data_IF_156698181235
#
_entry.id   IF_156698181235
#
_cell.length_a   1.000
_cell.length_b   1.000
_cell.length_c   1.000
_cell.angle_alpha   90.00
_cell.angle_beta   90.00
_cell.angle_gamma   90.00
#
_symmetry.space_group_name_H-M   'P 1'
#
loop_
_entity.id
_entity.type
_entity.pdbx_description
1 polymer ?
#
# COMPACT_ATOMS: atom_id res chain seq x y z
N UNK A 1 -20.84 -8.90 -9.58
CA UNK A 1 -19.93 -9.60 -10.78
C UNK A 1 -19.86 -10.97 -10.57
N UNK A 2 -20.03 -11.63 -11.64
CA UNK A 2 -19.68 -13.14 -11.46
C UNK A 2 -18.35 -13.55 -11.58
N UNK A 3 -17.86 -14.01 -10.56
CA UNK A 3 -16.24 -14.17 -10.37
C UNK A 3 -16.24 -15.95 -11.35
N UNK A 4 -15.23 -15.90 -12.18
CA UNK A 4 -15.04 -17.17 -12.85
C UNK A 4 -13.74 -18.43 -12.19
N UNK A 5 -14.73 -19.41 -12.16
CA UNK A 5 -14.27 -20.77 -11.52
C UNK A 5 -12.69 -21.00 -10.81
N UNK A 6 -11.98 -20.53 -11.95
CA UNK A 6 -10.33 -20.29 -11.95
C UNK A 6 -10.02 -19.38 -11.10
N UNK A 7 -10.68 -18.00 -10.88
CA UNK A 7 -10.10 -17.01 -10.34
C UNK A 7 -10.48 -17.27 -8.97
N UNK A 8 -11.66 -18.00 -8.34
CA UNK A 8 -11.73 -18.58 -7.31
C UNK A 8 -10.99 -19.66 -6.38
N UNK A 9 -10.71 -20.54 -7.16
CA UNK A 9 -9.68 -21.62 -6.97
C UNK A 9 -8.18 -20.82 -7.00
N UNK A 10 -7.85 -20.22 -7.19
CA UNK A 10 -6.77 -19.23 -7.44
C UNK A 10 -6.54 -18.35 -5.80
N UNK A 11 -7.45 -17.65 -5.91
CA UNK A 11 -7.82 -17.11 -4.39
C UNK A 11 -8.10 -18.55 -3.13
N UNK A 12 -8.64 -19.38 -3.12
CA UNK A 12 -8.75 -20.44 -2.22
C UNK A 12 -7.18 -20.69 -2.54
N UNK A 13 -6.51 -20.93 -2.91
CA UNK A 13 -4.93 -21.92 -2.81
C UNK A 13 -4.23 -20.40 -1.81
N UNK A 14 -4.33 -19.50 -2.64
CA UNK A 14 -3.67 -18.46 -1.96
C UNK A 14 -3.96 -17.94 -0.37
N UNK A 15 -5.24 -18.17 0.03
CA UNK A 15 -5.76 -18.16 1.21
C UNK A 15 -5.31 -19.81 2.22
N UNK A 16 -5.09 -20.42 1.41
CA UNK A 16 -4.81 -21.81 2.17
C UNK A 16 -3.63 -21.72 2.31
N UNK A 17 -2.74 -21.28 1.95
CA UNK A 17 -1.00 -20.65 1.64
C UNK A 17 -0.72 -20.03 3.02
N UNK A 18 -1.29 -19.18 2.90
CA UNK A 18 -1.84 -18.09 4.32
C UNK A 18 -1.80 -18.57 5.36
N UNK A 19 -3.22 -19.27 5.76
CA UNK A 19 -3.27 -19.83 6.76
C UNK A 19 -2.99 -21.12 7.22
N UNK A 20 -2.03 -21.67 6.69
CA UNK A 20 -1.49 -23.26 6.42
C UNK A 20 -0.05 -22.80 7.20
N UNK A 21 0.64 -21.46 6.71
CA UNK A 21 1.99 -20.73 6.85
C UNK A 21 1.52 -20.54 8.92
N UNK A 22 1.73 -20.87 9.74
CA UNK A 22 1.87 -20.33 11.24
C UNK A 22 2.51 -19.14 11.26
N UNK A 23 3.33 -18.29 11.03
CA UNK A 23 3.86 -17.57 11.24
C UNK A 23 2.42 -16.55 10.70
N UNK A 24 1.85 -16.81 9.37
CA UNK A 24 1.22 -15.53 8.67
C UNK A 24 -0.53 -15.77 9.62
N UNK A 25 -0.42 -16.80 9.94
CA UNK A 25 -1.71 -17.48 10.74
C UNK A 25 -1.55 -16.60 11.94
N UNK A 26 -0.73 -16.70 12.60
CA UNK A 26 -0.62 -15.61 14.68
C UNK A 26 -0.76 -14.13 13.81
N UNK A 27 -0.10 -13.54 12.99
CA UNK A 27 -0.14 -12.55 12.45
C UNK A 27 -1.25 -11.99 11.96
N UNK A 28 -2.07 -12.59 11.30
CA UNK A 28 -3.21 -12.01 10.88
C UNK A 28 -4.54 -12.50 11.72
N UNK A 29 -4.49 -13.48 12.34
CA UNK A 29 -5.37 -13.82 13.23
C UNK A 29 -5.19 -14.06 14.68
N UNK A 30 -4.28 -12.83 15.22
CA UNK A 30 -4.06 -12.68 16.60
C UNK A 30 -5.13 -11.98 17.07
N UNK A 31 -5.47 -11.78 18.40
CA UNK A 31 -6.87 -11.45 19.16
C UNK A 31 -6.86 -10.47 19.46
N UNK A 32 -5.27 -9.45 19.38
CA UNK A 32 -6.00 -7.97 19.38
C UNK A 32 -6.27 -6.88 18.26
N UNK A 33 -5.73 -7.93 17.49
CA UNK A 33 -5.91 -7.46 15.74
C UNK A 33 -7.29 -6.81 15.66
N UNK A 34 -7.29 -5.18 15.08
CA UNK A 34 -8.54 -4.53 14.66
C UNK A 34 -8.26 -4.74 13.25
N UNK A 35 -9.20 -4.77 12.27
CA UNK A 35 -9.71 -4.68 11.04
C UNK A 35 -9.94 -3.85 9.92
N UNK A 36 -9.59 -3.82 8.99
CA UNK A 36 -10.15 -2.55 7.97
C UNK A 36 -10.66 -1.17 8.75
N UNK A 37 -9.40 -0.74 9.86
CA UNK A 37 -9.56 0.66 10.44
C UNK A 37 -8.95 1.95 9.56
N UNK A 38 -10.00 2.83 9.74
CA UNK A 38 -10.06 4.00 8.91
C UNK A 38 -8.89 4.83 9.99
N UNK A 39 -8.30 5.72 9.43
CA UNK A 39 -7.81 6.78 9.77
C UNK A 39 -7.66 8.06 8.61
N UNK A 40 -7.79 9.66 9.95
CA UNK A 40 -7.80 10.63 9.14
C UNK A 40 -6.60 11.68 10.45
N UNK A 41 -5.70 12.00 9.19
CA UNK A 41 -4.95 13.47 10.38
C UNK A 41 -4.27 13.71 8.77
N UNK A 42 -3.52 14.84 9.37
CA UNK A 42 -3.11 16.05 8.63
C UNK A 42 -1.60 15.72 8.90
N UNK A 43 -1.09 15.80 7.36
CA UNK A 43 0.65 15.17 7.28
C UNK A 43 1.05 16.26 6.24
N UNK A 44 2.09 16.95 6.46
CA UNK A 44 2.22 18.13 5.64
C UNK A 44 1.29 19.01 5.56
N UNK A 45 0.73 19.80 6.31
CA UNK A 45 -0.19 20.56 5.97
C UNK A 45 -1.40 20.01 5.12
N UNK A 46 -1.29 19.13 5.02
CA UNK A 46 -2.54 18.52 3.82
C UNK A 46 -3.61 17.48 4.71
N UNK A 47 -4.57 17.25 4.70
CA UNK A 47 -5.46 15.82 5.04
C UNK A 47 -5.18 14.37 4.58
N UNK A 48 -4.93 13.85 5.27
CA UNK A 48 -4.73 12.66 4.47
C UNK A 48 -5.78 11.61 5.05
N UNK A 49 -5.87 10.36 4.44
CA UNK A 49 -7.33 9.44 5.12
C UNK A 49 -6.76 7.87 4.15
N UNK A 50 -7.23 7.02 5.09
CA UNK A 50 -6.12 5.68 4.90
C UNK A 50 -6.81 4.93 5.51
N UNK A 51 -7.18 3.64 4.87
CA UNK A 51 -7.80 2.36 5.75
C UNK A 51 -6.66 1.06 5.57
N UNK A 52 -6.38 0.78 7.31
CA UNK A 52 -5.27 -0.17 7.20
C UNK A 52 -6.01 -1.52 7.24
N UNK A 53 -5.79 -2.48 7.03
CA UNK A 53 -6.08 -4.01 6.28
C UNK A 53 -6.05 -4.33 7.93
N UNK A 54 -4.82 -4.51 8.61
CA UNK A 54 -4.66 -5.28 10.49
C UNK A 54 -4.07 -3.85 10.54
N UNK A 55 -4.27 -3.69 12.17
CA UNK A 55 -4.06 -2.59 13.22
C UNK A 55 -3.60 -4.12 14.66
N UNK A 56 -2.73 -4.55 14.04
CA UNK A 56 -1.94 -5.22 15.21
C UNK A 56 -1.45 -4.12 16.74
N UNK A 57 -0.58 -5.21 18.04
CA UNK A 57 -0.62 -4.48 18.58
C UNK A 57 0.68 -3.09 18.73
N UNK A 58 1.82 -4.15 17.45
CA UNK A 58 3.00 -3.38 17.53
C UNK A 58 2.98 -2.84 16.06
N UNK A 59 2.48 -3.24 15.22
CA UNK A 59 2.89 -3.27 14.07
C UNK A 59 1.12 -2.79 12.75
N UNK A 60 1.35 -2.50 11.81
CA UNK A 60 0.44 -2.38 10.75
C UNK A 60 0.39 -3.89 9.44
N UNK A 61 -0.27 -4.24 9.69
CA UNK A 61 -0.14 -4.99 8.31
C UNK A 61 -1.28 -5.13 6.93
N UNK A 62 -0.21 -5.01 6.07
CA UNK A 62 -1.09 -4.56 4.84
C UNK A 62 -0.72 -6.12 3.58
N UNK A 63 -2.16 -6.19 3.48
CA UNK A 63 -1.81 -7.73 2.84
C UNK A 63 -1.79 -7.42 1.31
N UNK A 64 -0.97 -7.78 0.50
CA UNK A 64 -0.25 -7.35 -1.12
C UNK A 64 -0.43 -9.27 -1.50
N UNK A 65 -1.16 -8.75 -2.78
CA UNK A 65 -0.41 -10.17 -3.40
C UNK A 65 0.15 -9.66 -4.82
N UNK A 66 1.16 -10.65 -5.45
CA UNK A 66 1.92 -10.37 -6.51
C UNK A 66 2.07 -11.92 -7.38
N UNK A 67 2.23 -11.37 -8.56
CA UNK A 67 2.57 -12.24 -9.66
C UNK A 67 3.76 -13.13 -9.86
N UNK A 68 5.10 -12.34 -9.25
CA UNK A 68 6.33 -13.17 -9.03
C UNK A 68 6.90 -12.49 -7.82
N UNK A 69 7.10 -13.40 -6.59
CA UNK A 69 7.39 -12.35 -5.15
C UNK A 69 9.00 -12.33 -5.07
N UNK A 70 9.68 -12.79 -6.27
CA UNK A 70 11.03 -12.90 -6.31
C UNK A 70 11.25 -11.15 -6.56
N UNK A 71 10.50 -10.65 -7.59
CA UNK A 71 10.64 -9.00 -7.94
C UNK A 71 9.82 -8.05 -6.89
N UNK A 72 9.27 -8.56 -6.29
CA UNK A 72 8.11 -8.00 -5.10
C UNK A 72 8.96 -6.86 -4.47
N UNK A 73 10.23 -7.05 -4.28
CA UNK A 73 10.71 -5.61 -4.09
C UNK A 73 11.12 -4.48 -4.63
N UNK A 74 11.15 -4.75 -6.36
CA UNK A 74 11.41 -3.71 -7.32
C UNK A 74 9.91 -3.14 -7.79
N UNK A 75 8.56 -4.41 -7.48
CA UNK A 75 7.45 -3.85 -7.85
C UNK A 75 6.74 -3.15 -6.98
N UNK A 76 7.26 -2.89 -5.74
CA UNK A 76 6.94 -2.71 -5.00
C UNK A 76 6.79 -0.89 -4.77
N UNK A 77 7.98 -0.08 -5.14
CA UNK A 77 8.58 0.96 -5.99
C UNK A 77 7.96 1.59 -6.57
N UNK A 78 7.40 0.34 -7.93
CA UNK A 78 6.57 0.49 -8.91
C UNK A 78 5.24 1.09 -8.52
N UNK A 79 4.62 0.39 -7.54
CA UNK A 79 2.97 0.55 -7.32
C UNK A 79 3.56 1.37 -6.01
N UNK A 80 4.29 2.35 -5.93
CA UNK A 80 4.19 3.29 -5.16
C UNK A 80 3.38 2.68 -3.32
N UNK A 81 3.74 1.48 -2.70
CA UNK A 81 4.30 1.01 -1.60
C UNK A 81 5.04 1.77 -0.71
N UNK A 82 5.80 2.59 -0.80
CA UNK A 82 7.16 3.37 -0.54
C UNK A 82 5.99 4.30 0.84
N UNK A 83 5.16 5.11 -0.55
CA UNK A 83 4.74 6.50 -0.44
C UNK A 83 3.20 5.44 0.87
N UNK A 84 2.70 4.83 0.41
CA UNK A 84 1.67 3.60 1.25
C UNK A 84 2.26 3.46 2.82
N UNK A 85 3.62 3.39 3.11
CA UNK A 85 4.07 2.46 4.00
C UNK A 85 4.49 3.93 4.72
N UNK A 86 5.12 5.01 4.23
CA UNK A 86 4.89 6.65 4.51
C UNK A 86 3.67 7.38 5.31
N UNK A 87 2.97 6.93 4.30
CA UNK A 87 1.62 7.58 5.05
C UNK A 87 0.93 6.68 6.03
N UNK A 88 0.83 5.68 6.19
CA UNK A 88 -0.12 4.82 6.87
C UNK A 88 0.82 4.50 8.09
N UNK A 89 2.04 4.75 8.13
CA UNK A 89 3.16 4.73 9.42
C UNK A 89 2.78 6.30 10.02
N UNK A 90 2.61 7.45 9.62
CA UNK A 90 2.35 8.61 10.17
C UNK A 90 0.63 8.55 10.43
N UNK A 91 -0.17 7.97 9.56
CA UNK A 91 -1.77 8.03 9.88
C UNK A 91 -1.50 7.38 11.25
N UNK A 92 -1.76 6.00 11.56
CA UNK A 92 -1.49 5.05 12.77
C UNK A 92 -0.29 5.35 13.56
N UNK A 93 0.87 5.60 13.62
CA UNK A 93 1.87 5.98 14.65
C UNK A 93 2.47 4.30 14.90
N UNK A 94 2.23 3.12 13.75
CA UNK A 94 3.08 2.11 13.61
C UNK A 94 3.89 1.50 12.87
N UNK A 95 5.24 1.15 12.70
CA UNK A 95 5.49 0.48 11.53
C UNK A 95 4.60 -0.55 10.84
N UNK A 96 4.94 -0.18 8.99
CA UNK A 96 4.10 -1.04 8.48
C UNK A 96 4.81 -1.73 7.83
N UNK A 97 4.30 -3.14 7.67
CA UNK A 97 4.85 -4.92 7.20
C UNK A 97 3.85 -5.27 5.97
N UNK A 98 4.50 -5.49 5.12
CA UNK A 98 3.62 -6.02 4.07
C UNK A 98 3.62 -7.75 3.89
N UNK A 99 3.06 -8.37 3.73
CA UNK A 99 2.87 -9.48 3.90
C UNK A 99 1.67 -10.04 2.76
N UNK A 100 2.76 -10.95 1.93
CA UNK A 100 2.59 -11.08 0.39
C UNK A 100 2.23 -12.41 0.39
N UNK A 101 1.42 -12.85 -0.95
CA UNK A 101 1.17 -13.46 -1.75
C UNK A 101 1.54 -13.92 -2.99
N UNK A 102 2.33 -14.55 -3.25
CA UNK A 102 2.32 -14.52 -5.05
C UNK A 102 1.10 -15.85 -5.71
N UNK A 103 0.40 -15.07 -5.65
CA UNK A 103 -1.06 -15.44 -6.85
C UNK A 103 -0.76 -17.00 -7.66
N UNK A 104 0.36 -16.97 -8.47
CA UNK A 104 1.07 -17.93 -9.30
C UNK A 104 1.59 -18.85 -8.31
N UNK A 105 2.84 -18.85 -7.74
CA UNK A 105 3.36 -20.12 -6.75
C UNK A 105 2.93 -20.28 -5.47
N UNK A 106 2.06 -19.45 -4.92
CA UNK A 106 1.59 -19.60 -3.54
C UNK A 106 2.30 -19.38 -2.62
N UNK A 107 4.02 -18.99 -2.74
CA UNK A 107 5.21 -18.42 -2.25
C UNK A 107 4.43 -17.70 -1.36
N UNK A 108 4.83 -17.11 0.04
CA UNK A 108 4.93 -16.07 0.78
C UNK A 108 5.97 -15.50 1.48
N UNK A 109 5.51 -14.12 1.47
CA UNK A 109 7.11 -13.35 1.46
C UNK A 109 6.60 -11.96 2.82
N UNK A 110 7.31 -11.76 4.01
CA UNK A 110 7.15 -10.73 4.96
C UNK A 110 8.46 -9.37 4.48
N UNK A 111 7.65 -8.62 4.19
CA UNK A 111 8.92 -7.24 3.77
C UNK A 111 8.22 -6.23 4.92
N UNK A 112 9.68 -5.48 5.23
CA UNK A 112 10.08 -4.73 6.37
C UNK A 112 10.23 -3.78 5.91
N UNK A 113 9.40 -2.32 5.56
CA UNK A 113 9.82 -1.44 5.13
C UNK A 113 11.78 -0.63 5.36
N UNK A 114 12.43 -0.56 4.83
CA UNK A 114 13.56 -0.01 5.42
C UNK A 114 13.38 1.37 5.41
N UNK A 115 14.43 2.15 6.58
CA UNK A 115 14.60 3.55 6.31
C UNK A 115 14.56 4.46 4.53
N UNK A 116 15.61 3.66 4.04
CA UNK A 116 15.74 4.70 2.70
C UNK A 116 14.10 4.30 1.63
N UNK A 117 13.53 3.10 1.89
CA UNK A 117 12.12 3.01 1.34
C UNK A 117 11.15 3.74 1.62
N UNK A 118 11.27 4.05 3.32
CA UNK A 118 10.26 5.38 3.67
C UNK A 118 10.99 6.89 3.48
N UNK A 119 11.94 6.62 2.90
CA UNK A 119 12.30 8.33 1.98
C UNK A 119 11.79 8.59 1.41
N UNK A 120 11.98 7.52 0.19
CA UNK A 120 11.59 7.70 -1.19
C UNK A 120 9.71 7.76 -1.19
N UNK A 121 9.12 6.88 -0.33
CA UNK A 121 8.00 7.48 -0.27
C UNK A 121 7.38 8.97 0.72
N UNK A 122 8.13 9.08 1.78
CA UNK A 122 7.84 11.03 1.80
C UNK A 122 8.28 11.87 0.67
N UNK A 123 9.14 11.59 -0.47
CA UNK A 123 9.54 12.41 -0.97
C UNK A 123 8.52 12.90 -2.37
N UNK A 124 8.20 11.20 -2.31
CA UNK A 124 6.98 11.02 -3.26
C UNK A 124 5.53 12.19 -2.78
N UNK A 125 5.49 11.58 -1.92
CA UNK A 125 4.17 12.05 -0.64
C UNK A 125 4.39 13.99 -1.00
N UNK A 126 5.56 14.64 -0.45
CA UNK A 126 5.70 15.71 -0.53
C UNK A 126 5.72 16.51 -1.76
N UNK A 127 6.10 15.64 -3.18
CA UNK A 127 5.68 16.21 -4.65
C UNK A 127 4.28 16.11 -4.59
N UNK A 128 3.42 14.61 -4.00
CA UNK A 128 2.37 15.18 -4.36
C UNK A 128 1.39 16.29 -4.50
N UNK A 129 1.56 16.22 -2.95
CA UNK A 129 1.18 17.82 -2.07
C UNK A 129 1.87 18.65 -3.12
N UNK A 130 2.35 18.83 -3.50
CA UNK A 130 2.68 20.14 -4.40
C UNK A 130 2.72 20.15 -5.53
N UNK A 131 2.47 19.30 -6.55
CA UNK A 131 1.59 18.51 -7.70
C UNK A 131 -0.05 19.61 -7.11
N UNK A 132 -0.54 18.98 -6.41
CA UNK A 132 -1.75 19.11 -5.68
C UNK A 132 -2.61 20.44 -5.74
N UNK A 133 -1.05 21.53 -4.69
CA UNK A 133 -1.31 22.68 -4.59
C UNK A 133 -1.11 23.78 -5.70
N UNK A 134 -0.01 23.05 -6.79
CA UNK A 134 -0.13 23.96 -7.42
C UNK A 134 -1.48 23.96 -8.99
N UNK A 135 -2.11 22.81 -8.80
CA UNK A 135 -3.00 22.25 -9.64
C UNK A 135 -4.87 22.33 -9.60
N UNK A 136 -4.59 21.67 -8.37
CA UNK A 136 -5.78 21.51 -8.08
C UNK A 136 -6.58 21.92 -6.42
N UNK A 137 -5.58 22.82 -5.93
CA UNK A 137 -6.25 23.38 -4.64
C UNK A 137 -7.02 24.48 -5.09
N UNK A 138 -7.88 24.77 -3.94
CA UNK A 138 -8.86 26.28 -4.47
C UNK A 138 -8.14 27.47 -4.46
N UNK A 139 -6.51 27.88 -4.14
CA UNK A 139 -5.61 28.45 -4.75
C UNK A 139 -4.80 27.99 -5.93
N UNK A 140 -5.25 27.44 -6.69
CA UNK A 140 -3.97 26.72 -7.69
C UNK A 140 -3.73 28.18 -7.90
N UNK A 141 -2.41 28.65 -8.75
CA UNK A 141 -2.10 29.18 -9.52
C UNK A 141 -1.67 29.14 -10.53
N UNK A 142 -1.90 27.65 -11.46
CA UNK A 142 -1.45 27.23 -12.63
C UNK A 142 -3.01 26.29 -13.06
N UNK A 143 -2.94 26.82 -14.13
CA UNK A 143 -4.11 25.56 -15.30
C UNK A 143 -3.33 24.79 -15.54
N UNK A 144 -3.78 23.53 -15.46
CA UNK A 144 -3.08 22.16 -15.81
C UNK A 144 -3.33 22.11 -17.69
N UNK A 145 -4.58 22.90 -18.38
CA UNK A 145 -4.95 22.51 -19.72
C UNK A 145 -3.46 23.56 -20.72
N UNK A 146 -2.48 24.49 -19.05
CA UNK A 146 -1.10 25.09 -20.07
C UNK A 146 -0.24 24.10 -20.20
N UNK A 147 -0.40 23.02 -19.55
CA UNK A 147 0.49 21.98 -20.00
C UNK A 147 0.57 20.57 -20.95
N UNK A 148 -0.87 20.97 -21.95
CA UNK A 148 -1.11 20.35 -22.92
C UNK A 148 0.16 20.33 -24.36
N UNK A 149 0.55 19.45 -24.57
CA UNK A 149 1.69 19.31 -25.38
C UNK A 149 0.54 19.16 -26.66
N UNK A 150 0.54 20.08 -28.01
CA UNK A 150 -0.17 19.68 -28.99
C UNK A 150 1.04 19.53 -30.17
N UNK A 151 1.44 18.86 -30.69
CA UNK A 151 2.21 18.01 -31.96
C UNK A 151 1.34 17.85 -32.99
N UNK A 152 1.71 17.79 -34.39
CA UNK A 152 2.01 17.26 -35.63
C UNK A 152 2.61 16.03 -35.89
N UNK A 153 2.12 14.65 -36.02
CA UNK A 153 3.04 13.93 -36.03
C UNK A 153 3.57 13.84 -37.72
#
# INVERSE_FOLDING_TARGET
IMMLDKEKDEIDKAISSMTNNLEFYEAIYDENNIYEVPAVKEIHGMEWKGKADIVSTDILIDLKTTSNIKDFKYSARKYNYDSQAYLYQKLFGKPLVFYVVDKTTFELGIYHPSQTFLEYGKEKVERAIEVYNKFYSKNAEENIESYIIKETL
#
